data_IF_764200723675
#
_entry.id   IF_764200723675
#
_cell.length_a   1.000
_cell.length_b   1.000
_cell.length_c   1.000
_cell.angle_alpha   90.00
_cell.angle_beta   90.00
_cell.angle_gamma   90.00
#
_symmetry.space_group_name_H-M   'P 1'
#
loop_
_entity.id
_entity.type
_entity.pdbx_description
1 polymer ?
#
# COMPACT_ATOMS: atom_id res chain seq x y z
N UNK A 1 -11.95 23.74 -3.96
CA UNK A 1 -12.10 22.33 -3.81
C UNK A 1 -10.70 22.41 -2.61
N UNK A 2 -11.45 21.44 -1.34
CA UNK A 2 -10.10 21.53 -0.03
C UNK A 2 -9.78 20.18 0.12
N UNK A 3 -10.82 19.06 -0.47
CA UNK A 3 -10.20 18.05 -0.34
C UNK A 3 -10.87 17.12 -1.55
N UNK A 4 -10.59 15.76 -1.53
CA UNK A 4 -10.86 14.60 -2.51
C UNK A 4 -10.40 13.60 -2.08
N UNK A 5 -10.83 12.48 -2.81
CA UNK A 5 -11.02 11.08 -2.09
C UNK A 5 -10.51 10.12 -3.27
N UNK A 6 -9.86 8.96 -2.99
CA UNK A 6 -9.91 7.63 -4.19
C UNK A 6 -9.38 6.49 -3.84
N UNK A 7 -10.67 6.18 -4.63
CA UNK A 7 -10.89 4.58 -4.06
C UNK A 7 -10.29 3.84 -5.06
N UNK A 8 -9.38 2.89 -4.67
CA UNK A 8 -8.96 1.74 -5.68
C UNK A 8 -9.11 0.24 -5.85
N UNK A 9 -9.60 -0.44 -6.36
CA UNK A 9 -9.83 -1.96 -6.40
C UNK A 9 -8.47 -2.40 -7.48
N UNK A 10 -7.30 -3.01 -6.70
CA UNK A 10 -6.60 -3.78 -7.39
C UNK A 10 -6.77 -5.22 -7.52
N UNK A 11 -6.88 -6.18 -8.86
CA UNK A 11 -7.57 -7.62 -8.63
C UNK A 11 -5.48 -8.50 -8.34
N UNK A 12 -6.45 -9.31 -7.71
CA UNK A 12 -5.33 -10.30 -6.96
C UNK A 12 -4.62 -11.04 -8.13
N UNK A 13 -5.39 -11.39 -9.19
CA UNK A 13 -5.15 -11.49 -10.92
C UNK A 13 -3.81 -10.95 -11.23
N UNK A 14 -3.67 -9.91 -11.12
CA UNK A 14 -2.24 -9.19 -11.50
C UNK A 14 -1.05 -9.78 -10.67
N UNK A 15 -1.36 -10.09 -9.92
CA UNK A 15 0.11 -10.88 -9.16
C UNK A 15 0.00 -12.27 -9.32
N UNK A 16 -0.75 -13.20 -10.20
CA UNK A 16 -0.51 -14.33 -9.69
C UNK A 16 0.51 -15.53 -10.51
N UNK A 17 1.55 -14.16 -10.88
CA UNK A 17 2.51 -14.97 -11.57
C UNK A 17 4.09 -14.73 -10.51
N UNK A 18 3.41 -14.17 -9.89
CA UNK A 18 4.59 -14.07 -8.68
C UNK A 18 4.27 -14.13 -7.20
N UNK A 19 3.02 -14.17 -6.69
CA UNK A 19 2.35 -14.19 -5.56
C UNK A 19 2.21 -15.95 -5.22
N UNK A 20 2.66 -16.11 -4.12
CA UNK A 20 2.31 -17.41 -2.98
C UNK A 20 0.82 -18.19 -3.31
N UNK A 21 -0.08 -17.39 -3.12
CA UNK A 21 -1.48 -17.40 -3.04
C UNK A 21 -2.65 -16.59 -3.68
N UNK A 22 -2.82 -17.22 -4.86
CA UNK A 22 -3.95 -16.42 -5.25
C UNK A 22 -5.57 -16.61 -5.30
N UNK A 23 -6.55 -16.14 -4.47
CA UNK A 23 -6.54 -14.89 -3.89
C UNK A 23 -5.72 -15.42 -2.63
N UNK A 24 -4.78 -14.19 -2.07
CA UNK A 24 -3.69 -14.27 -0.93
C UNK A 24 -5.02 -15.85 0.49
N UNK A 25 -3.99 -16.12 1.32
CA UNK A 25 -4.98 -16.85 1.90
C UNK A 25 -4.52 -15.96 3.48
N UNK A 26 -5.66 -16.34 4.45
CA UNK A 26 -5.27 -16.02 6.28
C UNK A 26 -3.86 -16.33 6.47
N UNK A 27 -2.81 -15.20 6.85
CA UNK A 27 -1.82 -14.85 7.30
C UNK A 27 -0.74 -14.89 6.11
N UNK A 28 -0.90 -14.86 5.08
CA UNK A 28 -0.70 -14.45 3.79
C UNK A 28 0.02 -13.25 4.34
N UNK A 29 1.64 -12.61 3.74
CA UNK A 29 2.20 -11.50 4.04
C UNK A 29 2.44 -10.99 2.80
N UNK A 30 1.70 -9.63 2.67
CA UNK A 30 2.63 -8.69 1.64
C UNK A 30 3.19 -7.65 2.19
N UNK A 31 4.46 -7.06 1.48
CA UNK A 31 5.14 -5.65 1.54
C UNK A 31 4.35 -4.70 0.27
N UNK A 32 3.79 -3.93 1.28
CA UNK A 32 3.51 -2.76 0.32
C UNK A 32 3.66 -1.20 1.41
N UNK A 33 3.14 -0.22 0.29
CA UNK A 33 3.50 0.92 1.28
C UNK A 33 2.40 1.79 0.05
N UNK A 34 2.13 2.96 1.00
CA UNK A 34 0.80 4.00 0.33
C UNK A 34 1.26 5.30 0.55
N UNK A 35 1.61 6.16 -0.57
CA UNK A 35 2.45 7.49 -1.02
C UNK A 35 1.23 8.20 -1.28
N UNK A 36 1.82 9.48 -0.38
CA UNK A 36 1.28 10.93 -1.51
C UNK A 36 2.73 11.63 -1.77
N UNK A 37 2.64 11.61 -3.23
CA UNK A 37 3.52 12.55 -3.96
C UNK A 37 2.54 13.77 -4.55
N UNK A 38 3.52 14.90 -4.47
CA UNK A 38 2.80 15.71 -5.36
C UNK A 38 3.26 17.37 -5.36
N UNK A 39 2.95 18.25 -5.75
CA UNK A 39 2.96 19.74 -5.19
C UNK A 39 3.92 20.07 -5.88
N UNK A 40 4.13 21.21 -7.27
CA UNK A 40 5.05 22.01 -8.07
C UNK A 40 5.15 23.16 -6.45
N UNK A 41 4.23 23.49 -6.27
CA UNK A 41 4.25 24.82 -5.13
C UNK A 41 3.85 24.27 -4.07
N UNK A 42 3.51 23.13 -3.58
CA UNK A 42 3.19 22.31 -1.99
C UNK A 42 4.04 21.18 -2.29
N UNK A 43 5.08 20.49 -1.79
CA UNK A 43 6.05 19.23 -2.16
C UNK A 43 5.67 18.58 -1.00
N UNK A 44 5.03 17.59 -1.49
CA UNK A 44 4.66 16.26 -0.26
C UNK A 44 5.51 14.93 -0.56
N UNK A 45 5.90 14.56 0.31
CA UNK A 45 6.38 13.73 0.62
C UNK A 45 6.14 12.77 1.63
N UNK A 46 4.59 11.94 1.31
CA UNK A 46 4.25 11.17 2.60
C UNK A 46 4.24 9.80 2.22
N UNK A 47 4.46 8.81 3.17
CA UNK A 47 4.32 7.23 3.61
C UNK A 47 3.59 6.81 4.67
N UNK A 48 3.11 5.86 4.36
CA UNK A 48 2.15 4.84 5.61
C UNK A 48 3.60 4.10 6.61
N UNK A 49 4.43 3.64 5.75
CA UNK A 49 5.28 2.98 6.47
C UNK A 49 6.44 3.99 6.19
N UNK A 50 6.99 4.61 6.79
CA UNK A 50 8.10 5.68 6.85
C UNK A 50 9.43 5.09 6.23
N UNK A 51 10.23 5.62 4.98
CA UNK A 51 11.34 5.52 4.82
C UNK A 51 12.48 5.70 5.68
N UNK A 52 13.74 5.27 5.92
CA UNK A 52 14.82 5.11 6.33
C UNK A 52 15.97 5.61 5.81
N UNK A 53 15.75 6.15 4.65
CA UNK A 53 16.64 6.78 3.23
C UNK A 53 16.72 8.14 3.89
N UNK A 54 17.98 8.34 3.66
CA UNK A 54 18.37 10.12 4.04
C UNK A 54 17.61 11.22 3.44
N UNK A 55 16.84 11.17 2.04
CA UNK A 55 16.47 11.71 0.79
C UNK A 55 15.24 10.29 0.79
N UNK A 56 13.73 11.38 0.15
CA UNK A 56 12.78 11.13 -0.36
C UNK A 56 13.05 9.79 -0.87
N UNK A 57 12.44 8.09 -0.37
CA UNK A 57 12.88 7.15 -2.04
C UNK A 57 11.40 6.53 -1.72
N UNK A 58 10.78 6.04 -2.75
CA UNK A 58 9.75 5.25 -2.72
C UNK A 58 9.56 3.92 -3.18
N UNK A 59 11.30 3.51 -3.49
CA UNK A 59 11.50 2.21 -4.48
C UNK A 59 12.36 1.54 -3.63
N UNK A 60 12.22 1.58 -1.93
CA UNK A 60 13.17 0.86 -0.79
C UNK A 60 12.14 0.03 -0.38
N UNK A 61 12.47 -1.12 -0.95
CA UNK A 61 11.35 -2.45 -0.44
C UNK A 61 11.54 -3.25 0.54
N UNK A 62 12.82 -2.77 1.40
CA UNK A 62 12.94 -3.08 3.01
C UNK A 62 12.41 -1.79 3.76
N UNK A 63 11.28 -0.88 3.22
CA UNK A 63 11.19 0.60 4.21
C UNK A 63 9.62 -0.16 4.12
N UNK A 64 9.00 -1.44 3.58
CA UNK A 64 7.58 -1.43 2.94
C UNK A 64 6.94 -1.74 4.18
N UNK A 65 5.88 -1.58 4.51
CA UNK A 65 4.66 -1.92 5.36
C UNK A 65 4.33 -3.93 5.21
N UNK A 66 4.21 -3.76 6.55
CA UNK A 66 3.64 -5.79 6.09
C UNK A 66 1.67 -5.53 6.65
N UNK A 67 1.45 -6.04 5.31
CA UNK A 67 0.01 -6.42 4.84
C UNK A 67 -0.29 -7.50 5.45
N UNK A 68 -0.86 -8.36 6.61
CA UNK A 68 -1.48 -9.35 6.57
C UNK A 68 -2.82 -9.71 6.27
N UNK A 69 -3.33 -10.49 5.54
CA UNK A 69 -4.35 -10.87 5.05
C UNK A 69 -5.20 -11.72 6.10
N UNK A 70 -6.49 -11.79 6.28
CA UNK A 70 -7.34 -12.16 6.62
C UNK A 70 -8.61 -12.74 6.26
N UNK A 71 -9.57 -13.41 6.84
CA UNK A 71 -10.56 -13.99 6.08
C UNK A 71 -11.98 -13.47 7.42
N UNK A 72 -11.51 -12.55 8.79
CA UNK A 72 -12.11 -11.86 9.50
C UNK A 72 -12.86 -10.83 8.53
N UNK A 73 -14.20 -10.89 8.33
CA UNK A 73 -14.98 -9.52 7.88
C UNK A 73 -14.39 -7.89 8.93
N UNK A 74 -14.54 -7.00 7.53
CA UNK A 74 -13.59 -6.16 8.06
C UNK A 74 -14.69 -5.30 8.85
N UNK A 75 -14.97 -4.66 9.79
CA UNK A 75 -16.41 -4.17 10.70
C UNK A 75 -16.38 -2.70 10.08
N UNK A 76 -15.70 -2.27 8.87
CA UNK A 76 -16.10 -1.15 8.00
C UNK A 76 -16.79 -1.41 6.85
N UNK A 77 -16.97 -2.70 6.44
CA UNK A 77 -17.73 -2.94 5.28
C UNK A 77 -18.92 -3.04 5.95
N UNK A 78 -19.50 -2.02 5.11
CA UNK A 78 -21.17 -1.92 5.28
C UNK A 78 -21.60 -2.23 3.71
#
# INVERSE_FOLDING_TARGET
>A
DEYWILEAAIPFANFAHVAVHTPPKTGDIWHLNLNRLGGKTNEQFSQWSGSRTPEPQFHSPDDFGRVVFSDKASPFWR
#
